data_IF_717669755506
#
_entry.id   IF_717669755506
#
_cell.length_a   1.000
_cell.length_b   1.000
_cell.length_c   1.000
_cell.angle_alpha   90.00
_cell.angle_beta   90.00
_cell.angle_gamma   90.00
#
_symmetry.space_group_name_H-M   'P 1'
#
loop_
_entity.id
_entity.type
_entity.pdbx_description
1 polymer ?
#
# COMPACT_ATOMS: atom_id res chain seq x y z
N UNK A 1 6.20 25.36 -43.71
CA UNK A 1 6.06 25.07 -42.41
C UNK A 1 4.61 24.77 -42.35
N UNK A 2 4.17 23.32 -42.66
CA UNK A 2 3.19 22.56 -42.76
C UNK A 2 2.64 21.20 -42.33
N UNK A 3 4.23 20.70 -42.40
CA UNK A 3 4.41 19.17 -42.24
C UNK A 3 4.47 19.05 -40.25
N UNK A 4 5.04 19.66 -39.58
CA UNK A 4 5.33 19.71 -38.56
C UNK A 4 3.97 19.70 -37.71
N UNK A 5 2.82 20.08 -37.94
CA UNK A 5 1.97 20.34 -37.37
C UNK A 5 1.01 18.81 -37.12
N UNK A 6 1.26 17.92 -38.53
CA UNK A 6 0.17 16.77 -37.83
C UNK A 6 1.21 16.00 -37.23
N UNK A 7 2.06 16.16 -37.21
CA UNK A 7 3.39 15.08 -36.02
C UNK A 7 3.21 15.67 -34.97
N UNK A 8 2.77 16.80 -34.73
CA UNK A 8 3.40 17.09 -32.80
C UNK A 8 1.36 16.79 -32.66
N UNK A 9 0.37 16.78 -33.20
CA UNK A 9 -1.01 16.45 -32.59
C UNK A 9 -1.04 15.17 -32.82
N UNK A 10 -0.15 14.07 -33.44
CA UNK A 10 -0.09 12.38 -33.23
C UNK A 10 0.75 12.16 -32.06
N UNK A 11 1.69 12.66 -31.83
CA UNK A 11 2.61 12.40 -30.76
C UNK A 11 2.04 13.29 -29.33
N UNK A 12 1.24 14.18 -29.30
CA UNK A 12 0.82 14.44 -28.26
C UNK A 12 -0.74 13.90 -27.58
N UNK A 13 -1.35 13.32 -28.68
CA UNK A 13 -2.50 12.33 -28.16
C UNK A 13 -2.59 10.70 -27.64
N UNK A 14 -1.13 10.13 -28.00
CA UNK A 14 -0.74 8.97 -27.56
C UNK A 14 0.16 9.39 -26.09
N UNK A 15 0.66 9.80 -25.91
CA UNK A 15 0.97 10.73 -24.40
C UNK A 15 0.37 10.91 -23.36
N UNK A 16 -0.68 11.23 -23.44
CA UNK A 16 -1.91 11.43 -22.32
C UNK A 16 -2.78 9.91 -21.83
N UNK A 17 -2.32 9.24 -22.62
CA UNK A 17 -2.79 7.73 -22.66
C UNK A 17 -2.25 7.07 -21.70
N UNK A 18 -0.73 7.18 -21.26
CA UNK A 18 0.69 6.33 -21.18
C UNK A 18 0.75 7.19 -19.61
N UNK A 19 0.60 8.28 -19.44
CA UNK A 19 0.67 8.90 -18.43
C UNK A 19 -0.60 8.64 -17.43
N UNK A 20 -1.49 8.40 -17.28
CA UNK A 20 -2.24 7.62 -16.24
C UNK A 20 -2.12 6.16 -15.38
N UNK A 21 -1.42 5.36 -16.66
CA UNK A 21 -1.20 4.01 -16.24
C UNK A 21 0.17 3.92 -15.73
N UNK A 22 1.09 4.76 -16.01
CA UNK A 22 1.92 5.41 -15.08
C UNK A 22 2.00 5.81 -13.41
N UNK A 23 1.59 6.75 -13.54
CA UNK A 23 0.87 7.48 -11.66
C UNK A 23 -0.05 6.29 -11.25
N UNK A 24 -0.80 5.40 -11.43
CA UNK A 24 -1.39 4.42 -10.90
C UNK A 24 -0.54 3.47 -10.48
N UNK A 25 0.55 2.96 -11.30
CA UNK A 25 1.44 1.95 -10.85
C UNK A 25 2.77 2.57 -9.67
N UNK A 26 2.96 4.32 -9.79
CA UNK A 26 3.91 4.69 -8.74
C UNK A 26 3.28 4.54 -7.82
N UNK A 27 1.82 5.19 -7.55
CA UNK A 27 1.19 5.35 -6.34
C UNK A 27 1.08 3.88 -5.53
N UNK A 28 0.62 3.06 -6.60
CA UNK A 28 0.57 1.22 -6.31
C UNK A 28 2.09 1.15 -5.37
N UNK A 29 2.89 1.42 -6.34
CA UNK A 29 4.50 0.78 -5.72
C UNK A 29 5.15 2.20 -4.37
N UNK A 30 4.69 3.05 -4.03
CA UNK A 30 4.63 3.83 -3.02
C UNK A 30 4.10 3.38 -1.68
N UNK A 31 2.45 3.16 -2.00
CA UNK A 31 1.83 2.62 -1.23
C UNK A 31 1.95 1.05 -0.45
N UNK A 32 2.70 0.32 -0.99
CA UNK A 32 3.02 -1.05 -0.99
C UNK A 32 4.82 -0.90 -0.46
N UNK A 33 5.11 0.17 -0.82
CA UNK A 33 6.53 0.18 0.38
C UNK A 33 6.33 0.92 1.37
N UNK A 34 5.26 1.91 1.52
CA UNK A 34 4.67 2.41 2.78
C UNK A 34 4.16 0.65 3.68
N UNK A 35 3.16 0.10 3.29
CA UNK A 35 2.43 -1.10 3.88
C UNK A 35 3.85 -1.66 4.26
N UNK A 36 4.67 -2.21 3.88
CA UNK A 36 6.22 -3.00 3.77
C UNK A 36 6.95 -2.41 4.92
N UNK A 37 7.02 -1.57 4.65
CA UNK A 37 8.07 -0.25 5.75
C UNK A 37 6.99 -0.67 7.29
N UNK A 38 6.05 -0.72 6.99
CA UNK A 38 5.14 -0.41 8.16
C UNK A 38 5.07 -1.95 8.98
N UNK A 39 4.72 -3.14 8.17
CA UNK A 39 4.70 -3.94 8.74
C UNK A 39 6.33 -4.84 9.00
N UNK A 40 7.75 -3.99 8.50
CA UNK A 40 9.16 -4.02 8.82
C UNK A 40 9.29 -3.76 10.29
N UNK A 41 8.91 -2.54 10.07
CA UNK A 41 9.09 -2.01 11.62
C UNK A 41 8.09 -1.80 13.01
N UNK A 42 6.86 -2.60 12.36
CA UNK A 42 6.22 -3.48 13.86
C UNK A 42 7.03 -5.05 13.79
N UNK A 43 7.47 -5.50 12.88
CA UNK A 43 8.35 -6.88 12.96
C UNK A 43 9.72 -6.60 13.92
N UNK A 44 10.20 -5.73 13.86
CA UNK A 44 11.49 -5.26 14.74
C UNK A 44 11.10 -5.12 15.99
N UNK A 45 10.49 -3.98 15.88
CA UNK A 45 9.50 -3.90 17.27
C UNK A 45 9.08 -4.99 18.10
N UNK A 46 8.12 -6.02 17.49
CA UNK A 46 8.07 -7.12 17.89
C UNK A 46 8.99 -8.42 18.69
N UNK A 47 10.40 -8.04 17.42
CA UNK A 47 11.84 -8.84 17.96
C UNK A 47 12.53 -8.49 19.37
N UNK A 48 12.34 -7.16 19.92
CA UNK A 48 12.96 -6.07 20.91
C UNK A 48 12.18 -6.63 22.14
N UNK A 49 10.93 -6.68 22.34
CA UNK A 49 10.27 -6.59 23.64
C UNK A 49 8.82 -6.59 23.46
N UNK A 50 7.88 -6.34 24.40
CA UNK A 50 6.23 -6.83 24.48
C UNK A 50 6.00 -5.43 23.44
N UNK A 51 5.65 -5.86 21.92
CA UNK A 51 4.78 -4.73 21.34
C UNK A 51 3.27 -4.51 21.46
N UNK A 52 3.28 -3.27 22.00
CA UNK A 52 1.55 -3.11 22.17
C UNK A 52 0.73 -2.00 21.63
N UNK A 53 0.07 -1.99 21.40
CA UNK A 53 -1.02 -1.25 20.77
C UNK A 53 -0.47 0.05 20.98
N UNK A 54 -0.04 0.63 21.63
CA UNK A 54 0.65 2.12 22.07
C UNK A 54 2.07 2.30 20.92
N UNK A 55 2.67 1.48 20.75
CA UNK A 55 3.91 1.48 19.84
C UNK A 55 3.38 1.16 18.31
N UNK A 56 2.68 0.60 18.02
CA UNK A 56 2.05 0.26 16.50
C UNK A 56 1.29 2.12 16.43
N UNK A 57 1.00 2.27 17.17
CA UNK A 57 0.02 3.77 17.32
C UNK A 57 0.91 4.94 16.72
N UNK A 58 2.21 5.14 17.21
CA UNK A 58 2.99 5.80 17.45
C UNK A 58 3.78 5.53 16.30
N UNK A 59 3.89 4.39 15.62
CA UNK A 59 4.80 4.06 14.14
C UNK A 59 3.96 4.75 13.33
N UNK A 60 2.57 4.38 13.23
CA UNK A 60 1.64 4.50 12.05
C UNK A 60 1.38 6.02 12.09
N UNK A 61 1.02 7.10 13.18
CA UNK A 61 1.13 8.05 13.33
C UNK A 61 2.25 9.41 12.67
N UNK A 62 3.76 8.47 13.71
CA UNK A 62 5.10 8.86 12.57
C UNK A 62 4.84 8.80 11.28
N UNK A 63 4.85 7.98 10.74
CA UNK A 63 4.53 7.52 9.18
C UNK A 63 3.55 8.32 8.27
N UNK A 64 2.14 8.36 8.86
CA UNK A 64 1.75 9.03 8.62
C UNK A 64 1.59 10.98 8.09
N UNK A 65 2.76 11.60 9.05
CA UNK A 65 3.45 12.48 8.89
C UNK A 65 4.19 12.84 7.81
N UNK A 66 4.41 11.88 6.70
CA UNK A 66 5.15 11.70 5.33
C UNK A 66 4.23 12.77 3.90
N UNK A 67 4.59 13.47 3.56
CA UNK A 67 4.11 14.53 2.84
C UNK A 67 2.93 14.17 1.47
N UNK A 68 3.39 12.83 1.32
CA UNK A 68 3.02 12.10 0.20
C UNK A 68 1.79 11.49 0.79
N UNK A 69 1.15 11.32 2.37
CA UNK A 69 0.63 10.01 2.77
C UNK A 69 -0.79 11.01 3.42
N UNK A 70 -2.31 10.71 2.94
CA UNK A 70 -3.43 11.11 3.10
C UNK A 70 -4.05 10.76 4.91
N UNK A 71 -3.67 9.82 4.98
CA UNK A 71 -4.03 8.78 6.32
C UNK A 71 -3.15 7.59 6.12
N UNK A 72 -3.14 6.70 6.86
CA UNK A 72 -2.90 5.63 7.69
C UNK A 72 -4.31 4.60 8.58
N UNK A 73 -4.62 4.08 8.47
CA UNK A 73 -5.79 3.09 9.13
C UNK A 73 -5.53 1.76 9.17
N UNK A 74 -5.36 1.38 10.34
CA UNK A 74 -5.67 0.03 11.21
C UNK A 74 -6.65 -0.96 11.33
N UNK A 75 -7.27 -1.71 10.87
CA UNK A 75 -8.89 -2.29 11.40
C UNK A 75 -9.12 -3.54 11.38
N UNK A 76 -9.59 -3.92 12.14
CA UNK A 76 -10.02 -5.43 12.98
C UNK A 76 -10.97 -6.10 11.13
N UNK A 77 -11.35 -7.00 11.26
CA UNK A 77 -12.10 -7.56 10.28
C UNK A 77 -13.54 -6.99 10.09
N UNK A 78 -14.01 -6.26 11.10
CA UNK A 78 -15.28 -6.19 11.11
C UNK A 78 -15.09 -4.51 11.01
N UNK A 79 -14.37 -4.07 10.65
CA UNK A 79 -13.82 -2.37 10.38
C UNK A 79 -13.70 -1.54 11.66
N UNK A 80 -13.13 -2.06 12.82
CA UNK A 80 -13.11 -1.81 13.98
C UNK A 80 -12.25 -0.81 13.50
N UNK A 81 -11.40 0.73 14.11
CA UNK A 81 -10.37 1.28 13.86
C UNK A 81 -9.40 0.36 15.16
N UNK A 82 -8.36 0.31 14.81
CA UNK A 82 -7.53 -0.81 15.81
C UNK A 82 -6.34 0.40 16.07
N UNK A 83 -5.67 1.57 14.90
CA UNK A 83 -4.65 2.31 15.28
C UNK A 83 -5.12 3.12 13.69
N UNK A 84 -4.82 4.24 13.53
CA UNK A 84 -4.92 5.92 12.82
C UNK A 84 -4.50 6.64 13.22
N UNK A 85 -3.92 7.85 11.83
CA UNK A 85 -2.91 8.94 12.46
C UNK A 85 -4.00 10.45 13.36
N UNK A 86 -5.27 9.91 12.96
CA UNK A 86 -6.45 10.88 14.13
C UNK A 86 -6.68 9.78 15.52
N UNK A 87 -6.29 10.38 16.67
CA UNK A 87 -6.58 9.96 17.54
C UNK A 87 -7.93 9.55 18.31
N UNK A 88 -8.82 10.36 17.76
CA UNK A 88 -10.22 10.79 17.83
C UNK A 88 -11.04 9.31 16.82
N UNK A 89 -10.54 8.90 15.68
CA UNK A 89 -11.35 7.70 15.19
C UNK A 89 -10.64 6.16 16.13
N UNK A 90 -9.90 6.32 16.81
CA UNK A 90 -9.87 4.71 17.09
C UNK A 90 -10.77 4.32 17.76
N UNK A 91 -11.26 3.17 17.30
CA UNK A 91 -12.29 2.42 17.83
C UNK A 91 -14.00 2.70 17.48
N UNK A 92 -13.57 4.29 16.19
CA UNK A 92 -14.96 3.89 15.73
C UNK A 92 -14.53 2.69 14.26
N UNK A 93 -15.99 2.60 13.58
CA UNK A 93 -16.66 2.04 12.29
C UNK A 93 -15.88 2.63 11.02
N UNK A 94 -14.67 1.88 10.76
CA UNK A 94 -14.07 2.60 9.16
C UNK A 94 -15.41 2.02 8.18
N UNK A 95 -16.34 3.52 7.77
CA UNK A 95 -17.27 3.32 6.77
C UNK A 95 -16.98 3.09 5.87
N UNK A 96 -16.99 2.36 5.26
CA UNK A 96 -16.62 2.08 3.38
C UNK A 96 -17.03 0.80 3.11
N UNK A 97 -17.49 0.31 2.12
CA UNK A 97 -17.97 -0.63 1.09
C UNK A 97 -17.11 -1.46 0.85
N UNK A 98 -16.13 -1.67 1.78
CA UNK A 98 -14.90 -2.51 1.79
C UNK A 98 -15.88 -3.66 2.18
N UNK A 99 -15.51 -5.08 1.65
CA UNK A 99 -15.40 -6.53 1.96
C UNK A 99 -14.43 -7.01 2.87
N UNK A 100 -13.62 -6.36 3.83
CA UNK A 100 -12.91 -6.17 4.77
C UNK A 100 -12.75 -8.27 5.52
N UNK A 101 -14.00 -8.98 5.11
CA UNK A 101 -13.55 -10.36 5.59
C UNK A 101 -12.80 -10.87 4.55
N UNK A 102 -13.76 -10.85 2.90
CA UNK A 102 -12.67 -11.21 1.80
C UNK A 102 -11.02 -10.63 1.95
N UNK A 103 -10.63 -9.51 1.76
CA UNK A 103 -9.97 -8.93 2.13
C UNK A 103 -8.81 -9.62 3.30
N UNK A 104 -9.34 -10.28 4.28
CA UNK A 104 -8.51 -10.48 5.19
C UNK A 104 -8.04 -12.14 5.40
N UNK A 105 -8.64 -12.74 4.12
CA UNK A 105 -8.77 -13.89 3.93
C UNK A 105 -7.47 -13.91 2.65
N UNK A 106 -7.06 -13.19 2.28
CA UNK A 106 -6.46 -13.33 0.90
C UNK A 106 -5.22 -12.00 1.40
N UNK A 107 -3.85 -12.45 0.81
CA UNK A 107 -2.89 -11.46 0.83
C UNK A 107 -2.18 -10.95 -0.19
N UNK A 108 -3.00 -10.81 -1.23
CA UNK A 108 -3.37 -9.75 -2.21
C UNK A 108 -3.45 -7.92 -2.19
N UNK A 109 -2.23 -7.48 -2.50
CA UNK A 109 -2.70 -5.73 -2.35
C UNK A 109 -3.59 -5.39 -3.37
N UNK A 110 -4.43 -4.45 -2.80
CA UNK A 110 -5.78 -3.89 -3.27
C UNK A 110 -5.34 -2.51 -3.63
N UNK A 111 -5.88 -1.95 -4.40
CA UNK A 111 -6.39 -0.81 -4.30
C UNK A 111 -7.64 -0.19 -4.92
N UNK A 112 -7.76 1.58 -4.84
CA UNK A 112 -8.73 1.94 -4.88
C UNK A 112 -8.96 3.62 -5.29
N UNK A 113 -9.82 4.34 -5.82
CA UNK A 113 -9.42 5.98 -5.62
C UNK A 113 -10.72 6.08 -5.06
N UNK A 114 -10.48 6.74 -3.98
CA UNK A 114 -12.08 7.47 -3.60
C UNK A 114 -12.14 8.78 -3.55
N UNK A 115 -13.26 9.69 -3.80
CA UNK A 115 -13.13 10.94 -3.56
C UNK A 115 -13.37 11.46 -2.11
N UNK A 116 -12.44 12.11 -1.63
CA UNK A 116 -12.74 12.54 -0.17
C UNK A 116 -13.95 14.14 -0.10
N UNK A 117 -14.23 14.00 1.02
CA UNK A 117 -15.72 15.32 1.38
C UNK A 117 -15.23 16.41 0.76
N UNK A 118 -14.03 16.90 0.61
CA UNK A 118 -13.49 18.16 0.16
C UNK A 118 -12.96 17.91 -1.76
N UNK A 119 -13.11 17.01 -1.68
CA UNK A 119 -13.36 16.97 -3.58
C UNK A 119 -11.91 16.52 -4.30
N UNK A 120 -10.67 16.10 -3.05
CA UNK A 120 -9.63 15.31 -3.53
C UNK A 120 -9.88 14.03 -3.31
N UNK A 121 -9.08 12.95 -4.70
CA UNK A 121 -8.96 12.23 -4.73
C UNK A 121 -7.81 11.40 -4.09
N UNK A 122 -8.04 10.46 -3.50
CA UNK A 122 -7.37 9.12 -2.29
C UNK A 122 -7.12 8.33 -3.04
N UNK A 123 -6.24 8.01 -3.05
CA UNK A 123 -5.84 6.63 -3.48
C UNK A 123 -5.46 5.67 -2.38
N UNK A 124 -6.21 4.95 -2.36
CA UNK A 124 -6.55 4.10 -0.90
C UNK A 124 -5.30 2.66 -1.63
N UNK A 125 -4.42 2.28 -1.17
CA UNK A 125 -3.74 0.80 -1.34
C UNK A 125 -4.16 0.01 0.04
N UNK A 126 -4.48 -1.17 0.35
CA UNK A 126 -4.91 -2.05 1.33
C UNK A 126 -4.62 -3.21 1.36
N UNK A 127 -4.09 -4.04 2.18
CA UNK A 127 -3.91 -5.46 2.03
C UNK A 127 -4.62 -5.90 3.38
N UNK A 128 -4.39 -7.10 4.03
CA UNK A 128 -4.17 -7.44 4.89
C UNK A 128 -2.83 -7.71 5.47
N UNK A 129 -2.70 -6.80 7.07
CA UNK A 129 -1.55 -6.82 7.88
C UNK A 129 -1.18 -8.18 8.30
N UNK A 130 0.58 -8.29 8.22
CA UNK A 130 0.61 -9.27 8.49
C UNK A 130 2.15 -9.39 8.63
N UNK A 131 2.88 -8.63 9.84
CA UNK A 131 4.32 -8.36 10.16
C UNK A 131 5.24 -9.45 9.88
N UNK A 132 4.46 -10.69 10.50
CA UNK A 132 5.73 -12.02 10.48
C UNK A 132 5.45 -12.81 8.82
N UNK A 133 4.54 -11.93 7.90
CA UNK A 133 4.41 -12.49 6.13
C UNK A 133 5.77 -12.38 5.53
N UNK A 134 6.45 -14.01 5.40
CA UNK A 134 7.52 -13.46 4.62
C UNK A 134 7.10 -13.04 3.07
N UNK A 135 7.51 -11.83 2.55
CA UNK A 135 7.03 -11.44 0.86
C UNK A 135 6.93 -11.97 -0.12
N UNK A 136 6.27 -12.19 -0.88
CA UNK A 136 5.99 -13.28 -2.23
C UNK A 136 7.39 -12.96 -2.75
N UNK A 137 8.02 -11.96 -2.86
CA UNK A 137 9.32 -11.43 -3.43
C UNK A 137 10.38 -12.16 -3.29
N UNK A 138 10.36 -12.08 -1.67
CA UNK A 138 11.42 -12.79 -1.26
C UNK A 138 11.34 -14.72 -1.51
N UNK A 139 9.92 -15.41 -1.30
CA UNK A 139 9.58 -16.34 -2.13
C UNK A 139 10.59 -16.86 -3.42
N UNK A 140 10.36 -16.20 -4.37
CA UNK A 140 10.50 -16.19 -5.85
C UNK A 140 12.34 -16.53 -5.60
N UNK A 141 12.86 -15.64 -4.94
CA UNK A 141 13.93 -15.56 -4.87
C UNK A 141 14.94 -16.99 -4.18
N UNK A 142 14.36 -16.93 -3.21
CA UNK A 142 15.13 -18.83 -2.82
C UNK A 142 14.59 -19.93 -3.09
N UNK A 143 13.00 -19.97 -4.40
CA UNK A 143 13.51 -21.27 -5.19
C UNK A 143 13.91 -20.98 -6.37
N UNK A 144 14.73 -19.79 -6.75
CA UNK A 144 15.73 -19.75 -8.01
C UNK A 144 17.07 -20.46 -7.83
N UNK A 145 17.43 -19.93 -6.02
CA UNK A 145 18.57 -20.28 -5.85
C UNK A 145 18.62 -21.82 -5.35
N UNK A 146 17.74 -22.74 -5.26
CA UNK A 146 17.52 -24.08 -5.01
C UNK A 146 17.42 -24.96 -6.19
N UNK A 147 17.12 -24.20 -6.97
CA UNK A 147 17.37 -24.88 -8.61
C UNK A 147 18.46 -24.90 -9.32
N UNK A 148 19.59 -23.91 -9.20
CA UNK A 148 20.39 -23.51 -9.84
C UNK A 148 21.64 -24.20 -9.19
N UNK A 149 21.57 -24.98 -7.57
CA UNK A 149 22.11 -25.76 -6.85
C UNK A 149 21.96 -27.33 -7.54
N UNK A 150 20.55 -27.38 -7.88
CA UNK A 150 20.51 -29.06 -8.17
C UNK A 150 20.72 -29.33 -10.07
N UNK A 151 20.99 -28.33 -10.52
CA UNK A 151 21.07 -28.08 -11.89
C UNK A 151 22.48 -28.33 -11.80
N UNK A 152 23.97 -28.71 -11.13
CA UNK A 152 25.03 -28.88 -10.83
C UNK A 152 25.77 -29.89 -10.44
N UNK A 153 24.17 -30.85 -9.75
CA UNK A 153 25.03 -32.19 -10.02
C UNK A 153 23.76 -33.48 -11.06
#
# INVERSE_FOLDING_TARGET
MIVLFPIFTFITIENLNIQKKHNTKILLEKGTALIRSFEAGTRTGMMGMEWNIRQLQRLLTEMAKQPDIVYLILTDRNGKIIAHDQQDKIGTLYANDLDLKSISNSNDLNWREIKELEGNKVFEVFRKFSPNSIPKSLRHRGIQMHQQFMSQF
#
